data_IF_669864169118
#
_entry.id   IF_669864169118
#
_cell.length_a   1.000
_cell.length_b   1.000
_cell.length_c   1.000
_cell.angle_alpha   90.00
_cell.angle_beta   90.00
_cell.angle_gamma   90.00
#
_symmetry.space_group_name_H-M   'P 1'
#
loop_
_entity.id
_entity.type
_entity.pdbx_description
1 polymer ?
#
# COMPACT_ATOMS: atom_id res chain seq x y z
N UNK A 1 24.66 23.60 -2.58
CA UNK A 1 23.02 24.27 -3.11
C UNK A 1 22.30 23.55 -4.18
N UNK A 2 23.04 23.35 -5.15
CA UNK A 2 22.53 22.78 -6.55
C UNK A 2 21.88 21.19 -6.04
N UNK A 3 22.80 20.27 -5.83
CA UNK A 3 21.90 19.20 -4.99
C UNK A 3 20.90 19.06 -4.14
N UNK A 4 20.55 20.00 -3.31
CA UNK A 4 19.28 20.27 -2.33
C UNK A 4 18.40 20.27 -3.44
N UNK A 5 17.91 21.48 -4.56
CA UNK A 5 17.48 21.89 -5.28
C UNK A 5 16.76 20.38 -6.14
N UNK A 6 17.72 19.74 -6.86
CA UNK A 6 17.53 18.55 -7.48
C UNK A 6 16.59 17.65 -6.58
N UNK A 7 17.16 17.26 -5.37
CA UNK A 7 16.60 16.06 -4.72
C UNK A 7 15.30 16.48 -4.27
N UNK A 8 14.65 18.76 -3.76
CA UNK A 8 13.65 18.96 -3.75
C UNK A 8 12.63 18.58 -4.89
N UNK A 9 13.01 18.85 -6.25
CA UNK A 9 12.27 18.39 -7.22
C UNK A 9 11.65 16.88 -7.27
N UNK A 10 12.94 15.97 -7.12
CA UNK A 10 12.48 14.52 -7.07
C UNK A 10 11.70 14.22 -6.43
N UNK A 11 11.77 14.52 -5.04
CA UNK A 11 10.87 14.27 -4.34
C UNK A 11 9.48 14.95 -4.11
N UNK A 12 9.83 16.09 -4.74
CA UNK A 12 7.72 16.90 -4.97
C UNK A 12 7.24 16.02 -6.10
N UNK A 13 8.00 16.04 -7.14
CA UNK A 13 7.71 14.92 -8.11
C UNK A 13 6.86 13.54 -7.66
N UNK A 14 7.71 12.77 -7.03
CA UNK A 14 6.79 11.82 -6.66
C UNK A 14 5.96 11.71 -5.68
N UNK A 15 5.98 12.58 -4.56
CA UNK A 15 4.72 12.60 -3.88
C UNK A 15 3.11 13.32 -4.65
N UNK A 16 3.82 14.18 -5.49
CA UNK A 16 3.18 14.63 -6.40
C UNK A 16 2.07 13.36 -7.47
N UNK A 17 3.20 12.65 -7.79
CA UNK A 17 2.76 11.66 -8.81
C UNK A 17 1.25 10.29 -8.15
N UNK A 18 1.73 10.07 -6.85
CA UNK A 18 1.08 9.66 -5.32
C UNK A 18 -0.15 10.48 -5.13
N UNK A 19 -0.37 11.77 -5.02
CA UNK A 19 -1.48 12.32 -4.82
C UNK A 19 -2.04 12.23 -6.26
N UNK A 20 -2.30 12.40 -7.14
CA UNK A 20 -2.68 12.76 -8.49
C UNK A 20 -3.44 11.12 -8.76
N UNK A 21 -2.71 10.01 -7.90
CA UNK A 21 -3.22 8.51 -8.13
C UNK A 21 -4.61 8.49 -7.45
N UNK A 22 -4.31 9.06 -5.84
CA UNK A 22 -5.44 8.72 -4.60
C UNK A 22 -6.49 9.57 -5.26
N UNK A 23 -6.52 10.74 -5.87
CA UNK A 23 -7.43 11.42 -6.45
C UNK A 23 -8.48 10.33 -7.50
N UNK A 24 -7.66 9.98 -8.31
CA UNK A 24 -8.50 9.36 -9.28
C UNK A 24 -9.15 7.95 -8.65
N UNK A 25 -9.33 7.42 -7.39
CA UNK A 25 -9.34 6.14 -6.60
C UNK A 25 -10.69 6.17 -5.25
N UNK A 26 -11.60 4.89 -5.71
CA UNK A 26 -13.02 5.14 -5.16
C UNK A 26 -12.37 4.79 -3.60
N UNK A 27 -13.20 6.27 -2.31
CA UNK A 27 -12.41 5.80 -1.23
C UNK A 27 -10.96 6.54 -0.73
N UNK A 28 -10.25 6.77 -1.68
CA UNK A 28 -8.45 7.80 -1.70
C UNK A 28 -7.34 6.89 -0.80
N UNK A 29 -7.94 5.55 -0.93
CA UNK A 29 -6.81 4.45 -0.04
C UNK A 29 -6.16 3.93 -1.54
N UNK A 30 -4.82 3.95 -0.68
CA UNK A 30 -3.68 3.86 -1.52
C UNK A 30 -3.43 2.16 -1.01
N UNK A 31 -3.91 1.56 -2.50
CA UNK A 31 -4.01 0.12 -2.14
C UNK A 31 -2.94 -0.04 -3.25
N UNK A 32 -2.87 -1.63 -3.48
CA UNK A 32 -1.62 -2.38 -4.35
C UNK A 32 -0.30 -2.35 -4.03
N UNK A 33 0.23 -1.77 -2.37
CA UNK A 33 1.48 -1.68 -2.06
C UNK A 33 1.80 -2.78 -0.76
N UNK A 34 2.18 -3.24 -0.83
CA UNK A 34 2.82 -4.34 0.27
C UNK A 34 2.59 -4.18 1.93
N UNK A 35 2.80 -2.25 2.17
CA UNK A 35 1.95 -1.78 3.38
C UNK A 35 0.30 -1.75 3.77
N UNK A 36 -0.47 -1.38 1.85
CA UNK A 36 -1.72 -1.90 2.03
C UNK A 36 -2.13 -2.84 2.11
N UNK A 37 -1.16 -4.00 1.73
CA UNK A 37 -1.79 -5.62 2.05
C UNK A 37 -1.68 -6.10 3.54
N UNK A 38 -1.32 -5.28 4.33
CA UNK A 38 -1.04 -5.28 5.83
C UNK A 38 -2.44 -5.80 6.56
N UNK A 39 -2.75 -7.13 6.92
CA UNK A 39 -3.84 -7.61 8.02
C UNK A 39 -4.03 -6.61 9.17
N UNK A 40 -2.89 -6.06 9.38
CA UNK A 40 -2.80 -4.72 10.79
C UNK A 40 -3.30 -3.95 10.25
N UNK A 41 -3.07 -3.31 9.33
CA UNK A 41 -3.25 -2.32 8.68
C UNK A 41 -4.83 -1.35 7.65
N UNK A 42 -5.54 -3.06 7.73
CA UNK A 42 -6.93 -2.79 6.46
C UNK A 42 -8.09 -2.35 7.75
N UNK A 43 -8.68 -1.57 7.63
CA UNK A 43 -9.46 -1.52 8.65
C UNK A 43 -10.79 -1.98 7.62
N UNK A 44 -10.88 -2.19 6.65
CA UNK A 44 -12.18 -3.18 5.84
C UNK A 44 -12.41 -4.40 6.24
N UNK A 45 -13.90 -5.19 6.29
CA UNK A 45 -13.98 -5.96 6.38
C UNK A 45 -14.08 -6.87 4.83
N UNK A 46 -12.90 -6.40 4.39
CA UNK A 46 -12.92 -7.02 2.78
C UNK A 46 -11.74 -8.01 3.05
N UNK A 47 -11.49 -9.11 2.22
CA UNK A 47 -10.67 -10.15 2.42
C UNK A 47 -9.51 -9.44 1.59
N UNK A 48 -8.61 -10.10 2.15
CA UNK A 48 -6.86 -9.56 1.74
C UNK A 48 -6.67 -10.50 0.69
N UNK A 49 -6.12 -8.72 -0.22
CA UNK A 49 -6.05 -9.67 -2.21
C UNK A 49 -4.52 -10.34 -1.91
N UNK A 50 -3.91 -11.08 -1.14
CA UNK A 50 -2.63 -11.38 -0.60
C UNK A 50 -2.92 -12.89 -0.54
N UNK A 51 -3.98 -13.06 0.50
CA UNK A 51 -4.22 -14.10 1.47
C UNK A 51 -5.79 -15.03 1.18
N UNK A 52 -6.63 -13.77 0.89
CA UNK A 52 -8.33 -14.01 0.50
C UNK A 52 -8.90 -13.89 1.43
N UNK A 53 -8.46 -14.09 2.97
CA UNK A 53 -9.16 -14.21 4.25
C UNK A 53 -9.55 -13.17 4.71
N UNK A 54 -10.91 -12.56 5.69
CA UNK A 54 -10.87 -11.24 6.04
C UNK A 54 -10.55 -10.86 7.28
N UNK A 55 -9.86 -9.95 7.51
CA UNK A 55 -9.64 -9.22 8.67
C UNK A 55 -9.42 -10.18 10.47
N UNK A 56 -11.08 -10.41 10.34
CA UNK A 56 -11.44 -11.35 11.50
C UNK A 56 -10.50 -12.34 11.76
N UNK A 57 -10.68 -13.24 10.36
CA UNK A 57 -9.52 -13.74 10.34
C UNK A 57 -7.85 -13.97 10.75
N UNK A 58 -7.48 -13.56 11.75
CA UNK A 58 -6.44 -12.84 12.38
C UNK A 58 -4.68 -13.54 11.78
N UNK A 59 -4.95 -14.56 11.55
CA UNK A 59 -3.92 -14.99 10.77
C UNK A 59 -3.56 -14.78 9.33
N UNK A 60 -3.53 -14.38 8.53
CA UNK A 60 -3.15 -14.86 7.28
C UNK A 60 -1.45 -15.33 7.43
N UNK A 61 -1.66 -16.42 8.38
CA UNK A 61 0.07 -17.70 8.23
C UNK A 61 0.09 -17.74 6.86
N UNK A 62 1.40 -17.39 6.56
CA UNK A 62 1.88 -17.15 5.39
C UNK A 62 1.06 -18.61 4.60
N UNK A 63 0.96 -18.23 3.37
CA UNK A 63 1.83 -19.14 2.24
C UNK A 63 3.41 -18.99 2.18
N UNK A 64 4.10 -19.56 3.41
CA UNK A 64 5.24 -19.73 3.47
C UNK A 64 5.57 -20.04 1.80
N UNK A 65 6.33 -19.14 1.07
CA UNK A 65 6.85 -19.63 -0.52
C UNK A 65 7.74 -21.16 -0.23
N UNK A 66 7.77 -21.26 1.63
CA UNK A 66 8.17 -22.76 1.83
C UNK A 66 6.75 -23.62 1.99
N UNK A 67 5.84 -23.69 1.61
CA UNK A 67 4.85 -24.47 1.75
C UNK A 67 4.05 -24.89 0.81
N UNK A 68 4.69 -25.48 -0.45
CA UNK A 68 3.84 -26.26 -1.26
C UNK A 68 4.25 -25.20 -2.29
#
# INVERSE_FOLDING_TARGET
>A
MELFLITFILVSIAIAGISIKIWGKKNGEFSGTCASQSPFLKNKNEPCSYCGKLPSEKNCEGQNPQLN
#
